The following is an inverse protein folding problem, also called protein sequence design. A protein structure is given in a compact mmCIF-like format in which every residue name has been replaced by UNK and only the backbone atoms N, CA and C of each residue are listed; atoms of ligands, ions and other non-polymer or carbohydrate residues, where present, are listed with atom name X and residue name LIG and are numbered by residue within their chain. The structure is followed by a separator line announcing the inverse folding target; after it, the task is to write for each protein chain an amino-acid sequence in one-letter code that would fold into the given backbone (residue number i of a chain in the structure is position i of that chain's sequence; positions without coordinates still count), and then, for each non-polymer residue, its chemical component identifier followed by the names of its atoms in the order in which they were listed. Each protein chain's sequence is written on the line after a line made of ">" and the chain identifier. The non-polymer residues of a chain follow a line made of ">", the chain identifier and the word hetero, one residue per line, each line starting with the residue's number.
data_IF_843364389558
#
_entry.id   IF_843364389558
#
_cell.length_a   1.000
_cell.length_b   1.000
_cell.length_c   1.000
_cell.angle_alpha   90.00
_cell.angle_beta   90.00
_cell.angle_gamma   90.00
#
_symmetry.space_group_name_H-M   'P 1'
#
loop_
_entity.id
_entity.type
_entity.pdbx_description
1 polymer ?
#
# COMPACT_ATOMS: atom_id res chain seq x y z
N UNK A 1 44.63 -27.26 21.24
CA UNK A 1 44.85 -26.19 19.98
C UNK A 1 45.70 -26.67 19.17
N UNK A 2 45.39 -26.32 17.49
CA UNK A 2 46.46 -26.74 16.49
C UNK A 2 47.63 -25.66 17.12
N UNK A 3 47.55 -24.14 17.80
CA UNK A 3 48.31 -23.60 18.17
C UNK A 3 49.02 -24.06 19.58
N UNK A 4 48.92 -24.59 19.97
CA UNK A 4 49.48 -25.66 21.37
C UNK A 4 50.56 -26.01 21.29
N UNK A 5 50.02 -27.12 19.52
CA UNK A 5 51.21 -27.99 18.60
C UNK A 5 52.41 -26.92 17.75
N UNK A 6 52.33 -26.08 18.03
CA UNK A 6 53.05 -25.07 17.24
C UNK A 6 54.25 -24.66 18.41
N UNK A 7 53.56 -24.67 19.39
CA UNK A 7 54.67 -24.13 20.70
C UNK A 7 54.67 -22.94 21.35
N UNK A 8 53.74 -22.15 20.66
CA UNK A 8 53.09 -21.01 21.44
C UNK A 8 52.57 -20.39 22.62
N UNK A 9 53.49 -19.43 23.24
CA UNK A 9 53.19 -19.30 24.78
C UNK A 9 52.03 -18.14 24.97
N UNK A 10 51.15 -18.34 25.78
CA UNK A 10 50.18 -17.09 25.93
C UNK A 10 51.37 -15.82 26.34
N UNK A 11 50.83 -14.80 25.46
CA UNK A 11 51.68 -13.63 25.33
C UNK A 11 52.37 -13.45 24.13
N UNK A 12 52.46 -14.65 23.36
CA UNK A 12 53.51 -14.38 22.20
C UNK A 12 52.94 -13.65 20.71
N UNK A 13 53.43 -13.07 20.33
CA UNK A 13 52.89 -12.35 19.59
C UNK A 13 52.81 -13.04 17.75
N UNK A 14 51.81 -13.71 17.47
CA UNK A 14 51.91 -14.40 16.21
C UNK A 14 51.93 -14.01 14.98
N UNK A 15 53.27 -14.39 14.33
CA UNK A 15 53.60 -13.67 13.14
C UNK A 15 53.48 -14.91 12.35
N UNK A 16 52.42 -15.74 12.07
CA UNK A 16 52.11 -16.59 11.05
C UNK A 16 51.27 -16.12 9.78
N UNK A 17 51.54 -16.64 8.12
CA UNK A 17 51.05 -15.90 6.93
C UNK A 17 49.92 -16.93 7.08
N UNK A 18 49.83 -18.20 7.52
CA UNK A 18 48.60 -18.87 7.48
C UNK A 18 47.61 -18.36 8.58
N UNK A 19 47.93 -17.99 9.86
CA UNK A 19 47.19 -18.01 10.41
C UNK A 19 46.72 -16.41 10.36
N UNK A 20 47.21 -15.56 10.15
CA UNK A 20 46.56 -14.27 9.47
C UNK A 20 45.71 -14.58 8.22
N UNK A 21 45.77 -15.02 7.09
CA UNK A 21 45.41 -15.53 5.85
C UNK A 21 43.75 -16.32 6.64
N UNK A 22 43.96 -17.04 7.72
CA UNK A 22 42.98 -17.59 8.34
C UNK A 22 41.71 -16.73 9.25
N UNK A 23 42.23 -15.56 9.58
CA UNK A 23 41.64 -14.70 10.82
C UNK A 23 40.90 -13.91 9.67
N UNK A 24 42.00 -13.11 8.31
CA UNK A 24 41.10 -12.49 7.21
C UNK A 24 39.73 -13.13 6.34
N UNK A 25 40.25 -14.92 6.30
CA UNK A 25 39.15 -15.66 5.63
C UNK A 25 38.00 -15.62 6.97
N UNK A 26 37.84 -15.55 7.80
CA UNK A 26 36.78 -15.90 8.85
C UNK A 26 36.04 -14.30 8.98
N UNK A 27 37.14 -13.25 9.13
CA UNK A 27 36.80 -12.08 8.78
C UNK A 27 36.21 -12.12 7.70
N UNK A 28 36.37 -12.09 6.09
CA UNK A 28 35.58 -12.29 4.64
C UNK A 28 33.85 -13.53 5.25
N UNK A 29 34.33 -14.10 5.68
CA UNK A 29 32.71 -15.17 5.87
C UNK A 29 32.15 -14.05 6.28
N UNK A 30 32.61 -13.83 7.93
CA UNK A 30 31.36 -12.81 8.32
C UNK A 30 30.92 -11.33 7.66
N UNK A 31 31.66 -11.30 6.69
CA UNK A 31 31.15 -10.08 6.33
C UNK A 31 30.18 -10.25 4.87
N UNK A 32 30.65 -11.58 4.06
CA UNK A 32 29.78 -11.90 3.58
C UNK A 32 28.02 -12.86 4.18
N UNK A 33 28.42 -13.27 5.47
CA UNK A 33 27.20 -13.16 5.76
C UNK A 33 26.07 -12.34 6.60
N UNK A 34 26.42 -10.94 6.95
CA UNK A 34 26.45 -9.71 7.33
C UNK A 34 25.73 -9.16 5.89
N UNK A 35 26.20 -9.31 4.47
CA UNK A 35 25.69 -8.86 3.67
C UNK A 35 24.96 -9.66 3.22
N UNK A 36 24.97 -11.01 3.13
CA UNK A 36 23.57 -11.70 2.67
C UNK A 36 22.20 -11.46 3.62
N UNK A 37 22.22 -11.43 5.12
CA UNK A 37 21.55 -11.30 5.92
C UNK A 37 20.80 -10.14 5.11
N UNK A 38 21.14 -8.68 5.24
CA UNK A 38 21.30 -7.85 4.80
C UNK A 38 20.62 -7.53 3.10
N UNK A 39 21.24 -8.46 2.12
CA UNK A 39 20.38 -8.39 1.31
C UNK A 39 19.08 -8.99 1.22
N UNK A 40 18.88 -10.08 1.77
CA UNK A 40 17.56 -10.47 2.17
C UNK A 40 16.24 -9.85 2.36
N UNK A 41 16.90 -9.12 3.85
CA UNK A 41 16.01 -8.02 4.69
C UNK A 41 15.56 -6.87 3.25
N UNK A 42 16.65 -6.42 2.67
CA UNK A 42 16.12 -5.46 1.34
C UNK A 42 14.86 -6.10 0.57
N UNK A 43 15.17 -7.54 0.11
CA UNK A 43 14.75 -8.31 -1.25
C UNK A 43 13.18 -8.11 -0.44
N UNK A 44 12.42 -8.85 0.95
CA UNK A 44 11.48 -8.44 1.69
C UNK A 44 10.72 -7.11 1.85
N UNK A 45 11.90 -6.35 2.45
CA UNK A 45 11.24 -4.50 1.84
C UNK A 45 10.76 -4.36 0.85
N UNK A 46 11.58 -4.49 -0.14
CA UNK A 46 10.71 -3.97 -1.63
C UNK A 46 9.61 -4.33 -1.71
N UNK A 47 8.79 -5.65 -1.78
CA UNK A 47 7.43 -5.59 -1.73
C UNK A 47 6.78 -4.93 -1.01
N UNK A 48 7.21 -4.64 0.14
CA UNK A 48 6.29 -4.26 1.48
C UNK A 48 6.73 -2.60 0.68
N UNK A 49 7.64 -2.32 0.71
CA UNK A 49 7.65 -0.68 -0.01
C UNK A 49 6.53 -0.08 -1.24
N UNK A 50 6.64 -1.28 -2.25
CA UNK A 50 5.85 -0.76 -3.39
C UNK A 50 4.50 -0.97 -2.76
N UNK A 51 3.67 -2.10 -2.04
CA UNK A 51 2.65 -2.03 -1.88
C UNK A 51 2.17 -0.70 -0.52
N UNK A 52 3.44 -0.34 0.23
CA UNK A 52 2.98 1.23 0.95
C UNK A 52 2.62 2.20 0.23
N UNK A 53 3.48 2.51 -0.95
CA UNK A 53 3.45 3.29 -1.86
C UNK A 53 2.29 3.43 -2.29
N UNK A 54 1.40 2.41 -2.80
CA UNK A 54 0.28 2.51 -3.27
C UNK A 54 -0.81 2.97 -2.42
N UNK A 55 -0.83 2.47 -0.93
CA UNK A 55 -1.96 3.11 0.07
C UNK A 55 -1.84 4.16 0.55
N UNK A 56 -0.41 3.98 0.52
CA UNK A 56 -0.33 5.68 0.92
C UNK A 56 -0.40 7.18 -0.14
N UNK A 57 -0.58 6.45 -1.34
CA UNK A 57 -1.29 7.55 -2.55
C UNK A 57 -2.72 7.71 -1.85
N UNK A 58 -3.23 6.15 -1.92
CA UNK A 58 -4.41 6.18 -1.78
C UNK A 58 -5.25 6.77 -0.63
N UNK A 59 -4.56 6.88 0.80
CA UNK A 59 -4.52 7.63 1.19
C UNK A 59 -4.55 8.90 1.46
N UNK A 60 -3.18 9.89 1.11
CA UNK A 60 -3.22 11.08 0.64
C UNK A 60 -4.62 11.52 0.01
N UNK A 61 -5.40 10.99 -1.26
CA UNK A 61 -6.62 11.31 -1.92
C UNK A 61 -7.13 10.94 -0.84
N UNK A 62 -7.70 11.05 -0.15
CA UNK A 62 -8.96 10.70 1.07
C UNK A 62 -8.38 12.01 1.84
N UNK A 63 -6.69 12.17 2.64
CA UNK A 63 -6.90 12.78 3.51
C UNK A 63 -7.32 14.58 2.83
N UNK A 64 -6.99 14.79 1.37
CA UNK A 64 -6.76 15.91 1.01
C UNK A 64 -8.20 16.43 -0.13
N UNK A 65 -8.60 15.02 -0.08
CA UNK A 65 -9.83 14.88 -1.39
C UNK A 65 -9.76 15.46 -2.44
N UNK A 66 -8.30 15.60 -3.10
CA UNK A 66 -8.29 15.52 -4.10
C UNK A 66 -8.20 13.78 -5.19
N UNK A 67 -8.52 13.66 -5.78
CA UNK A 67 -9.06 12.69 -6.68
C UNK A 67 -9.75 11.84 -6.11
N UNK A 68 -10.57 11.72 -4.48
CA UNK A 68 -11.25 10.85 -4.04
C UNK A 68 -12.46 10.63 -4.74
N UNK A 69 -12.68 10.99 -5.65
CA UNK A 69 -13.94 10.88 -6.53
C UNK A 69 -13.72 9.69 -7.38
N UNK A 70 -12.71 9.86 -8.24
CA UNK A 70 -11.55 9.18 -9.13
C UNK A 70 -11.83 7.76 -8.45
N UNK A 71 -10.99 7.88 -7.19
CA UNK A 71 -10.77 6.33 -6.50
C UNK A 71 -12.10 5.84 -6.23
N UNK A 72 -13.02 6.22 -5.71
CA UNK A 72 -14.70 5.94 -5.51
C UNK A 72 -15.37 5.37 -6.60
N UNK A 73 -14.64 6.16 -7.22
CA UNK A 73 -15.59 5.50 -9.04
C UNK A 73 -15.13 4.13 -9.64
N UNK A 74 -13.53 4.00 -9.43
CA UNK A 74 -12.66 3.16 -9.43
C UNK A 74 -13.04 1.80 -9.11
N UNK A 75 -13.40 2.02 -7.54
CA UNK A 75 -14.00 1.11 -6.68
C UNK A 75 -15.51 0.74 -6.53
N UNK A 76 -16.34 1.07 -7.60
CA UNK A 76 -17.53 0.78 -7.73
C UNK A 76 -17.77 -0.16 -9.35
N UNK A 77 -16.62 0.46 -10.12
CA UNK A 77 -16.05 -0.60 -11.07
C UNK A 77 -15.33 -2.00 -10.63
N UNK A 78 -14.69 -1.82 -9.96
CA UNK A 78 -14.25 -2.61 -9.54
C UNK A 78 -14.84 -3.92 -8.98
N UNK A 79 -15.72 -3.84 -7.93
CA UNK A 79 -16.99 -4.11 -7.65
C UNK A 79 -17.58 -4.93 -8.06
N UNK A 80 -18.27 -4.42 -9.67
CA UNK A 80 -19.05 -4.61 -10.17
C UNK A 80 -18.18 -5.91 -11.08
N UNK A 81 -17.10 -5.36 -11.85
CA UNK A 81 -16.07 -6.78 -12.07
C UNK A 81 -15.84 -7.91 -11.31
N UNK A 82 -15.65 -7.46 -10.05
CA UNK A 82 -15.29 -9.01 -9.02
C UNK A 82 -17.22 -9.56 -9.25
N UNK A 83 -18.27 -8.65 -8.77
CA UNK A 83 -19.14 -9.50 -8.54
C UNK A 83 -19.75 -10.30 -9.88
N UNK A 84 -19.72 -9.81 -10.81
CA UNK A 84 -20.02 -10.41 -12.50
C UNK A 84 -19.09 -11.32 -12.24
N UNK A 85 -17.61 -11.56 -12.46
CA UNK A 85 -16.85 -12.63 -12.71
C UNK A 85 -16.93 -13.71 -11.87
N UNK A 86 -17.37 -13.17 -10.93
CA UNK A 86 -17.10 -14.63 -9.14
C UNK A 86 -18.65 -14.93 -9.76
N UNK A 87 -19.77 -14.59 -9.61
CA UNK A 87 -20.52 -15.04 -9.70
C UNK A 87 -21.14 -15.91 -10.93
N UNK A 88 -20.89 -15.34 -12.62
CA UNK A 88 -20.90 -16.16 -13.18
C UNK A 88 -19.98 -17.40 -13.83
N UNK A 89 -19.01 -17.49 -12.84
CA UNK A 89 -18.23 -18.18 -12.62
C UNK A 89 -18.51 -19.44 -11.96
N UNK A 90 -19.76 -19.58 -11.26
CA UNK A 90 -20.28 -19.71 -10.30
C UNK A 90 -21.93 -20.47 -10.99
N UNK A 91 -22.24 -19.74 -11.97
CA UNK A 91 -23.24 -20.04 -12.40
C UNK A 91 -24.75 -19.46 -11.19
N UNK A 92 -24.46 -18.27 -10.49
CA UNK A 92 -25.32 -18.36 -9.45
C UNK A 92 -26.15 -16.53 -8.99
N UNK A 93 -26.90 -16.72 -10.15
CA UNK A 93 -27.67 -15.94 -10.63
C UNK A 93 -28.25 -14.96 -9.02
N UNK A 94 -28.76 -15.74 -8.25
CA UNK A 94 -29.34 -15.34 -7.14
C UNK A 94 -28.45 -14.76 -6.02
N UNK A 95 -27.57 -15.39 -5.72
CA UNK A 95 -26.43 -15.23 -5.32
C UNK A 95 -26.06 -14.20 -5.61
N UNK A 96 -25.68 -13.59 -7.14
CA UNK A 96 -25.27 -12.30 -7.93
C UNK A 96 -26.28 -11.27 -6.99
N UNK A 97 -27.72 -11.51 -7.29
CA UNK A 97 -29.05 -10.54 -6.93
C UNK A 97 -28.84 -10.15 -5.37
N UNK A 98 -28.59 -10.96 -4.72
CA UNK A 98 -28.09 -10.81 -3.34
C UNK A 98 -26.93 -10.04 -2.54
N UNK A 99 -25.96 -10.15 -3.94
CA UNK A 99 -24.80 -9.67 -3.90
C UNK A 99 -24.68 -8.01 -4.17
N UNK A 100 -25.68 -7.79 -5.15
CA UNK A 100 -26.01 -6.57 -5.48
C UNK A 100 -26.39 -5.59 -4.46
N UNK A 101 -27.34 -5.85 -3.94
CA UNK A 101 -28.00 -5.63 -2.93
C UNK A 101 -27.86 -5.18 -1.64
N UNK A 102 -26.57 -6.16 -0.92
CA UNK A 102 -25.49 -6.41 0.01
C UNK A 102 -24.37 -4.91 -0.33
N UNK A 103 -23.78 -4.84 -1.05
CA UNK A 103 -22.75 -4.10 -2.05
C UNK A 103 -22.74 -2.60 -2.11
N UNK A 104 -24.33 -2.99 -3.10
CA UNK A 104 -24.47 -1.46 -3.72
C UNK A 104 -26.10 -0.80 -3.29
N UNK A 105 -27.01 -1.76 -2.57
CA UNK A 105 -28.33 -0.87 -1.93
C UNK A 105 -29.10 -0.91 -3.03
N UNK A 106 -29.15 -2.15 -4.37
CA UNK A 106 -29.86 -2.24 -5.44
C UNK A 106 -30.87 -3.42 -5.64
N UNK A 107 -31.50 -3.64 -6.34
CA UNK A 107 -32.29 -4.50 -7.00
C UNK A 107 -31.66 -4.55 -8.54
N UNK A 108 -30.99 -5.15 -9.17
CA UNK A 108 -30.50 -5.14 -10.46
C UNK A 108 -30.99 -5.32 -11.73
N UNK A 109 -31.58 -4.26 -12.77
CA UNK A 109 -32.23 -4.76 -13.58
C UNK A 109 -31.62 -5.95 -14.83
N UNK A 110 -30.12 -6.24 -14.51
CA UNK A 110 -30.14 -7.68 -15.56
C UNK A 110 -30.78 -8.62 -15.00
N UNK A 111 -31.64 -9.24 -15.96
CA UNK A 111 -31.98 -10.30 -15.60
C UNK A 111 -31.38 -12.17 -16.32
N UNK A 112 -31.58 -13.13 -15.65
CA UNK A 112 -30.84 -14.24 -15.54
C UNK A 112 -30.43 -14.49 -16.84
N UNK A 113 -31.32 -14.00 -17.97
CA UNK A 113 -30.85 -14.68 -19.29
C UNK A 113 -29.78 -14.08 -19.87
N UNK A 114 -29.67 -12.45 -19.37
CA UNK A 114 -28.63 -11.25 -19.65
C UNK A 114 -27.50 -12.13 -19.48
N UNK A 115 -27.33 -12.06 -17.81
CA UNK A 115 -26.62 -12.36 -17.09
C UNK A 115 -25.72 -13.69 -17.23
N UNK A 116 -26.41 -14.62 -18.21
CA UNK A 116 -25.66 -16.35 -18.59
C UNK A 116 -25.47 -15.52 -20.01
N UNK A 117 -25.78 -14.79 -21.02
CA UNK A 117 -25.74 -14.74 -22.57
C UNK A 117 -24.80 -13.36 -22.63
N UNK A 118 -24.66 -12.45 -21.85
CA UNK A 118 -24.19 -10.98 -22.48
C UNK A 118 -22.59 -11.19 -22.39
N UNK A 119 -22.36 -10.48 -23.25
CA UNK A 119 -20.81 -10.44 -22.81
C UNK A 119 -19.96 -9.74 -21.32
N UNK A 120 -19.45 -10.07 -21.08
CA UNK A 120 -19.06 -9.81 -19.47
C UNK A 120 -18.57 -8.07 -19.04
N UNK A 121 -17.90 -7.50 -20.11
CA UNK A 121 -17.74 -6.52 -20.09
C UNK A 121 -18.61 -4.86 -20.01
N UNK A 122 -19.89 -5.82 -21.17
CA UNK A 122 -20.83 -5.00 -21.27
C UNK A 122 -22.28 -5.53 -19.81
N UNK A 123 -21.94 -6.70 -19.28
CA UNK A 123 -22.57 -6.21 -17.85
C UNK A 123 -21.64 -5.86 -16.58
N UNK A 124 -20.12 -5.99 -16.67
CA UNK A 124 -19.46 -4.86 -15.74
C UNK A 124 -19.89 -3.25 -16.36
N UNK A 125 -19.84 -2.96 -17.14
CA UNK A 125 -20.43 -1.26 -17.85
C UNK A 125 -22.08 -1.36 -17.50
N UNK A 126 -22.99 -2.41 -17.08
CA UNK A 126 -24.52 -1.99 -17.08
C UNK A 126 -24.67 -1.65 -15.66
N UNK A 127 -23.97 -3.09 -14.36
CA UNK A 127 -23.88 -3.04 -13.17
C UNK A 127 -23.31 -1.67 -12.75
N UNK A 128 -22.17 -1.40 -13.20
CA UNK A 128 -21.53 0.02 -12.76
C UNK A 128 -22.37 1.18 -12.97
N UNK A 129 -22.66 1.35 -14.09
CA UNK A 129 -23.62 2.12 -14.26
C UNK A 129 -24.94 2.95 -13.25
N UNK A 130 -25.74 1.42 -12.90
CA UNK A 130 -26.64 1.20 -12.18
C UNK A 130 -26.60 1.80 -10.71
N UNK A 131 -25.11 1.12 -10.33
CA UNK A 131 -24.92 1.07 -9.07
C UNK A 131 -24.40 2.86 -9.23
N UNK A 132 -23.86 3.09 -9.65
CA UNK A 132 -23.06 4.56 -9.84
C UNK A 132 -24.30 5.77 -9.82
N UNK A 133 -25.55 5.42 -10.36
CA UNK A 133 -26.66 6.19 -10.66
C UNK A 133 -27.10 6.28 -9.48
N UNK A 134 -27.64 4.95 -9.06
CA UNK A 134 -28.43 4.62 -7.48
C UNK A 134 -27.33 5.34 -5.80
N UNK A 135 -26.20 5.15 -6.30
CA UNK A 135 -25.30 6.20 -5.77
C UNK A 135 -25.26 7.54 -5.19
N UNK A 136 -25.68 7.99 -6.31
CA UNK A 136 -25.86 9.67 -6.69
C UNK A 136 -26.88 10.25 -6.36
N UNK A 137 -27.87 9.19 -6.71
CA UNK A 137 -29.83 9.28 -6.34
C UNK A 137 -29.15 9.20 -4.64
N UNK A 138 -28.82 8.27 -3.82
CA UNK A 138 -28.66 7.93 -2.11
C UNK A 138 -27.91 9.28 -1.73
N UNK A 139 -26.88 9.93 -2.44
CA UNK A 139 -26.11 10.99 -2.15
C UNK A 139 -26.51 12.11 -1.71
N UNK A 140 -27.61 12.69 -3.07
CA UNK A 140 -28.47 13.74 -3.33
C UNK A 140 -29.80 13.48 -1.93
N UNK A 141 -29.87 12.52 -1.88
CA UNK A 141 -31.24 12.31 -0.21
C UNK A 141 -30.52 12.46 0.87
N UNK A 142 -29.73 12.03 1.02
CA UNK A 142 -28.90 12.39 2.14
C UNK A 142 -28.34 14.18 2.47
N UNK A 143 -28.05 14.30 1.75
CA UNK A 143 -27.92 15.93 1.76
C UNK A 143 -29.26 16.39 1.85
N UNK A 144 -29.98 16.35 1.36
CA UNK A 144 -31.81 17.01 1.65
C UNK A 144 -32.06 16.51 3.18
N UNK A 145 -31.97 15.27 3.30
CA UNK A 145 -31.86 14.90 4.70
C UNK A 145 -31.21 15.62 5.63
N UNK A 146 -29.93 16.32 5.86
CA UNK A 146 -28.78 16.93 6.68
C UNK A 146 -29.69 17.67 6.81
N UNK A 147 -29.95 18.91 5.45
CA UNK A 147 -30.32 20.02 5.73
C UNK A 147 -31.22 21.08 6.90
N UNK A 148 -32.00 20.32 7.17
CA UNK A 148 -33.00 20.42 7.97
C UNK A 148 -32.28 20.87 9.29
N UNK A 149 -31.61 19.96 9.80
CA UNK A 149 -30.66 19.43 11.21
C UNK A 149 -29.69 20.22 11.29
N UNK A 150 -28.86 20.95 10.05
CA UNK A 150 -27.66 21.98 9.74
C UNK A 150 -28.63 23.42 10.38
N UNK A 151 -29.70 23.47 9.80
CA UNK A 151 -30.13 24.91 9.46
C UNK A 151 -30.82 24.64 11.09
N UNK A 152 -31.33 23.99 11.89
CA UNK A 152 -32.02 23.79 13.42
C UNK A 152 -30.73 24.47 14.45
N UNK A 153 -29.67 23.48 14.07
CA UNK A 153 -28.08 24.09 14.77
C UNK A 153 -28.06 25.30 14.70
N UNK A 154 -27.61 25.89 13.26
CA UNK A 154 -27.50 27.34 13.18
C UNK A 154 -28.42 28.50 14.16
N UNK A 155 -29.65 28.12 13.77
CA UNK A 155 -31.12 29.05 14.75
C UNK A 155 -30.76 28.61 16.12
N UNK A 156 -30.51 27.65 16.81
CA UNK A 156 -30.11 26.95 17.93
C UNK A 156 -29.41 27.43 19.13
N UNK A 157 -27.84 27.37 18.62
CA UNK A 157 -26.36 27.32 19.03
C UNK A 157 -25.49 28.54 18.52
N UNK A 158 -26.27 29.47 17.44
CA UNK A 158 -25.66 30.71 17.55
C UNK A 158 -24.89 30.51 16.53
N UNK A 159 -24.07 31.77 16.06
CA UNK A 159 -22.83 31.91 15.08
C UNK A 159 -21.41 31.52 15.82
N UNK A 160 -21.13 30.67 17.12
CA UNK A 160 -19.94 30.67 17.56
C UNK A 160 -19.45 29.04 17.29
N UNK A 161 -20.50 28.31 16.51
CA UNK A 161 -20.29 27.02 15.85
C UNK A 161 -19.60 27.41 14.92
N UNK A 162 -18.38 26.66 14.24
CA UNK A 162 -17.65 26.59 13.09
C UNK A 162 -17.83 24.95 12.57
N UNK A 163 -17.70 23.99 13.35
CA UNK A 163 -18.05 21.99 12.81
C UNK A 163 -18.74 21.50 13.23
N UNK A 164 -19.30 20.75 12.94
CA UNK A 164 -20.51 19.86 13.43
C UNK A 164 -19.61 18.05 13.46
N UNK A 165 -20.28 17.62 13.94
CA UNK A 165 -19.54 15.83 14.32
C UNK A 165 -21.10 15.20 13.75
N UNK A 166 -21.34 14.51 12.60
CA UNK A 166 -22.46 14.29 12.68
C UNK A 166 -22.39 12.53 12.25
N UNK A 167 -22.91 11.66 13.50
CA UNK A 167 -23.06 10.72 13.59
C UNK A 167 -23.58 9.90 11.67
N UNK A 168 -23.11 8.55 11.15
CA UNK A 168 -23.36 8.23 9.91
C UNK A 168 -23.31 6.65 10.34
N UNK A 169 -24.13 5.60 10.03
CA UNK A 169 -24.19 4.27 10.02
C UNK A 169 -25.00 3.65 8.66
N UNK A 170 -24.14 2.69 8.28
CA UNK A 170 -24.70 1.53 7.29
C UNK A 170 -25.36 0.34 7.91
N UNK A 171 -26.24 0.66 9.14
CA UNK A 171 -26.81 -0.44 10.14
C UNK A 171 -25.81 -1.34 11.22
N UNK A 172 -24.35 -1.14 10.22
CA UNK A 172 -23.11 -2.18 11.40
C UNK A 172 -22.70 -1.92 12.36
N UNK A 173 -21.69 -0.38 11.21
CA UNK A 173 -20.71 0.36 11.64
C UNK A 173 -21.09 1.87 12.46
N UNK A 174 -20.83 2.51 13.09
CA UNK A 174 -20.85 4.08 13.45
C UNK A 174 -19.84 4.70 12.81
N UNK A 175 -19.81 5.47 12.39
CA UNK A 175 -18.81 6.83 12.05
C UNK A 175 -19.35 8.32 12.30
N UNK A 176 -18.44 8.86 13.20
CA UNK A 176 -18.41 10.29 13.03
C UNK A 176 -17.80 11.21 12.20
N UNK A 177 -18.57 11.94 11.38
CA UNK A 177 -17.59 12.60 10.84
C UNK A 177 -17.95 14.21 11.14
N UNK A 178 -16.59 14.70 10.73
CA UNK A 178 -16.76 16.05 11.38
C UNK A 178 -16.57 16.85 10.09
N UNK A 179 -17.63 18.14 9.99
CA UNK A 179 -18.28 18.58 8.31
C UNK A 179 -18.19 20.09 9.20
N UNK A 180 -17.88 21.27 8.02
CA UNK A 180 -17.97 22.82 8.55
C UNK A 180 -19.36 22.98 8.37
N UNK A 181 -19.73 23.77 9.22
CA UNK A 181 -21.54 24.15 9.08
C UNK A 181 -21.61 25.06 7.87
N UNK A 182 -21.17 26.22 7.60
CA UNK A 182 -21.65 27.44 6.70
C UNK A 182 -21.31 26.79 5.62
N UNK A 183 -19.90 25.88 5.65
CA UNK A 183 -19.68 25.50 3.72
C UNK A 183 -20.64 23.91 3.79
N UNK A 184 -21.56 23.53 4.94
CA UNK A 184 -22.57 22.55 4.18
C UNK A 184 -23.56 23.34 4.22
N UNK A 185 -24.11 24.32 4.58
CA UNK A 185 -25.08 24.84 4.34
C UNK A 185 -25.17 25.85 3.20
N UNK A 186 -24.32 26.49 3.00
CA UNK A 186 -23.70 26.93 1.25
C UNK A 186 -24.13 25.71 -0.13
N UNK A 187 -23.54 25.19 0.58
CA UNK A 187 -23.37 23.51 -0.55
C UNK A 187 -24.53 22.54 -0.48
N UNK A 188 -25.65 22.89 -0.08
CA UNK A 188 -26.47 22.30 0.41
C UNK A 188 -26.09 20.92 0.62
N UNK A 189 -25.23 21.02 1.24
CA UNK A 189 -25.19 19.38 2.05
C UNK A 189 -24.07 18.43 1.34
N UNK A 190 -23.61 19.34 -0.03
CA UNK A 190 -22.03 18.64 -0.60
C UNK A 190 -21.28 18.47 0.41
N UNK A 191 -20.79 19.51 1.19
CA UNK A 191 -19.52 19.35 2.28
C UNK A 191 -19.63 18.08 3.12
N UNK A 192 -20.57 17.79 3.79
CA UNK A 192 -21.24 16.64 4.21
C UNK A 192 -20.68 15.45 3.11
N UNK A 193 -21.45 15.46 2.48
CA UNK A 193 -20.88 13.83 1.64
C UNK A 193 -19.78 13.55 1.25
N UNK A 194 -18.46 14.80 1.13
CA UNK A 194 -17.61 14.64 0.79
C UNK A 194 -16.79 14.25 1.76
N UNK A 195 -16.98 15.48 3.00
CA UNK A 195 -16.46 14.72 4.34
C UNK A 195 -16.86 13.09 4.54
N UNK A 196 -18.28 12.78 4.41
CA UNK A 196 -17.88 10.97 4.68
C UNK A 196 -17.20 10.37 4.20
N UNK A 197 -17.28 11.06 2.27
CA UNK A 197 -16.51 9.79 1.80
C UNK A 197 -15.23 9.87 2.19
N UNK A 198 -14.50 11.20 2.46
CA UNK A 198 -13.44 11.20 2.97
C UNK A 198 -13.23 10.32 4.03
N UNK A 199 -13.98 10.34 5.09
CA UNK A 199 -13.65 9.85 6.50
C UNK A 199 -13.83 8.38 6.28
N UNK A 200 -14.70 8.03 5.62
CA UNK A 200 -15.04 6.35 5.64
C UNK A 200 -13.82 5.74 4.87
N UNK A 201 -12.91 6.47 3.67
CA UNK A 201 -11.97 5.75 2.60
C UNK A 201 -10.60 5.84 3.69
N UNK A 202 -10.56 6.62 4.65
CA UNK A 202 -9.12 7.27 5.24
C UNK A 202 -9.35 5.55 6.25
N UNK A 203 -10.52 5.69 7.31
CA UNK A 203 -10.55 4.72 7.83
C UNK A 203 -11.01 3.03 7.76
N UNK A 204 -11.64 3.05 6.53
CA UNK A 204 -11.62 1.51 5.86
C UNK A 204 -10.23 1.19 6.09
N UNK A 205 -8.76 2.35 4.70
CA UNK A 205 -8.07 1.71 4.45
C UNK A 205 -6.66 1.87 5.68
N UNK A 206 -7.17 2.57 6.54
CA UNK A 206 -6.27 2.51 7.93
C UNK A 206 -6.61 0.63 8.49
N UNK A 207 -7.68 0.93 8.87
CA UNK A 207 -8.08 -0.68 9.56
C UNK A 207 -7.56 -1.97 8.70
N UNK A 208 -7.37 -1.68 7.06
CA UNK A 208 -7.44 -2.97 6.37
C UNK A 208 -5.93 -3.28 6.15
N UNK A 209 -4.83 -1.26 6.26
CA UNK A 209 -3.70 -2.07 6.15
C UNK A 209 -3.13 -1.81 7.39
N UNK A 210 -3.77 -1.94 8.29
CA UNK A 210 -2.97 -2.17 9.57
C UNK A 210 -3.20 -3.69 9.69
N UNK A 211 -3.97 -4.66 9.29
CA UNK A 211 -4.38 -5.61 9.55
C UNK A 211 -3.84 -6.49 8.48
N UNK A 212 -3.61 -6.48 7.50
CA UNK A 212 -2.36 -6.56 6.36
C UNK A 212 -0.59 -6.28 6.70
N UNK A 213 -0.58 -5.63 7.83
CA UNK A 213 0.92 -5.67 7.85
C UNK A 213 1.23 -6.66 8.91
N UNK A 214 0.11 -7.01 9.21
CA UNK A 214 -0.07 -8.09 10.38
C UNK A 214 0.33 -9.43 9.72
N UNK A 215 -0.34 -9.51 8.77
CA UNK A 215 -0.59 -10.65 7.89
C UNK A 215 0.65 -10.71 6.89
N UNK A 216 1.28 -9.72 6.54
CA UNK A 216 3.18 -9.31 5.97
C UNK A 216 4.20 -10.22 7.19
N UNK A 217 3.84 -9.81 8.18
CA UNK A 217 4.85 -10.40 9.12
C UNK A 217 4.61 -11.77 9.36
N UNK A 218 3.42 -12.28 9.57
CA UNK A 218 3.54 -14.20 9.96
C UNK A 218 3.92 -14.56 8.72
N UNK A 219 3.37 -14.09 7.57
CA UNK A 219 3.83 -14.68 5.95
C UNK A 219 5.28 -14.40 6.08
N UNK A 220 6.13 -13.55 6.30
CA UNK A 220 7.36 -13.49 6.29
C UNK A 220 7.79 -15.02 7.22
N UNK A 221 7.41 -14.95 7.87
CA UNK A 221 7.82 -15.96 9.50
C UNK A 221 7.85 -17.38 8.13
N UNK A 222 6.49 -17.26 8.42
CA UNK A 222 5.80 -18.95 7.57
C UNK A 222 6.68 -19.44 6.39
N UNK A 223 7.11 -18.41 5.53
CA UNK A 223 7.53 -18.78 4.04
C UNK A 223 9.10 -19.34 4.69
N UNK A 224 9.91 -18.99 5.56
CA UNK A 224 11.28 -19.60 5.76
C UNK A 224 11.06 -21.55 6.09
N UNK A 225 9.48 -21.45 6.32
CA UNK A 225 9.42 -23.13 5.89
C UNK A 225 9.48 -23.84 4.85
N UNK A 226 8.96 -22.76 3.76
CA UNK A 226 9.53 -23.40 2.17
C UNK A 226 10.80 -23.79 1.77
N UNK A 227 11.97 -23.78 2.60
CA UNK A 227 13.02 -24.75 2.54
C UNK A 227 12.87 -25.84 2.44
N UNK A 228 11.74 -26.33 3.14
CA UNK A 228 11.47 -27.86 3.43
C UNK A 228 10.90 -28.34 1.80
N UNK A 229 10.52 -27.51 1.23
CA UNK A 229 9.70 -28.04 -0.03
C UNK A 229 10.57 -27.49 -1.16
N UNK A 230 12.24 -27.30 -1.02
CA UNK A 230 13.16 -27.02 -2.55
C UNK A 230 12.41 -26.12 -2.99
N UNK A 231 11.39 -25.24 -2.50
CA UNK A 231 11.07 -23.89 -2.99
C UNK A 231 11.87 -22.65 -2.75
N UNK A 232 12.26 -21.49 -3.57
CA UNK A 232 12.69 -20.25 -2.76
C UNK A 232 11.98 -19.68 -2.26
N UNK A 233 12.03 -19.62 -0.51
CA UNK A 233 10.98 -18.74 0.11
C UNK A 233 10.98 -17.21 -0.28
N UNK A 234 12.01 -16.82 -1.10
CA UNK A 234 11.71 -14.85 -1.30
C UNK A 234 10.63 -15.38 -2.60
N UNK A 235 10.33 -16.49 -3.32
CA UNK A 235 9.24 -16.29 -4.63
C UNK A 235 8.16 -16.65 -3.88
N UNK A 236 7.94 -17.28 -2.65
CA UNK A 236 7.01 -17.85 -2.32
C UNK A 236 6.29 -16.66 -1.57
N UNK A 237 7.12 -16.13 -0.79
CA UNK A 237 6.82 -14.85 -0.19
C UNK A 237 6.09 -13.52 -1.21
N UNK A 238 6.70 -13.47 -2.55
CA UNK A 238 6.60 -12.53 -3.05
C UNK A 238 4.59 -12.57 -3.75
N UNK A 239 4.44 -14.33 -4.20
CA UNK A 239 3.68 -14.28 -4.60
C UNK A 239 2.42 -14.14 -3.56
N UNK A 240 2.95 -15.19 -2.26
CA UNK A 240 1.44 -14.91 -1.87
C UNK A 240 1.15 -13.13 -0.92
N UNK A 241 2.75 -12.55 -0.97
CA UNK A 241 2.10 -11.15 -0.90
C UNK A 241 1.14 -10.32 -1.60
N UNK A 242 1.62 -10.65 -2.72
CA UNK A 242 0.76 -10.34 -4.22
C UNK A 242 -0.74 -10.65 -4.17
N UNK A 243 -0.53 -11.78 -3.76
CA UNK A 243 -2.75 -12.28 -3.43
C UNK A 243 -3.15 -11.79 -2.45
N UNK A 244 -2.57 -11.26 -1.16
CA UNK A 244 -3.06 -11.00 0.24
C UNK A 244 -3.71 -9.57 0.09
N UNK A 245 -2.44 -9.24 -0.85
CA UNK A 245 -2.42 -7.35 -0.78
C UNK A 245 -3.61 -6.95 -2.06
N UNK A 246 -3.92 -8.22 -3.11
CA UNK A 246 -5.19 -7.77 -3.68
C UNK A 246 -6.10 -8.19 -3.11
N UNK A 247 -6.47 -9.54 -2.65
CA UNK A 247 -7.44 -9.36 -1.90
C UNK A 247 -7.57 -8.24 -0.37
N UNK A 248 -6.67 -7.76 0.27
CA UNK A 248 -7.20 -6.19 0.92
C UNK A 248 -8.09 -5.26 0.03
N UNK A 249 -7.24 -5.13 -1.14
CA UNK A 249 -7.56 -3.96 -1.45
C UNK A 249 -9.15 -4.23 -2.21
N UNK A 250 -9.41 -5.05 -2.60
CA UNK A 250 -10.93 -5.53 -2.79
C UNK A 250 -11.67 -5.41 -1.24
N UNK A 251 -11.35 -5.86 -0.79
CA UNK A 251 -12.13 -5.50 0.70
C UNK A 251 -12.22 -4.13 0.91
N UNK A 252 -11.22 -3.26 0.86
CA UNK A 252 -11.24 -1.90 0.92
C UNK A 252 -12.14 -1.53 0.18
N UNK A 253 -12.27 -1.93 -1.39
CA UNK A 253 -13.24 -1.00 -2.15
C UNK A 253 -14.06 -1.35 -1.97
N UNK A 254 -14.59 -2.61 -1.47
CA UNK A 254 -15.93 -3.27 -1.64
C UNK A 254 -16.95 -2.65 0.51
N UNK A 255 -16.13 -2.35 1.20
CA UNK A 255 -16.49 -1.89 2.24
C UNK A 255 -16.49 -0.22 2.03
N UNK A 256 -15.87 0.11 1.42
CA UNK A 256 -16.04 1.61 1.00
C UNK A 256 -17.03 1.80 0.53
N UNK A 257 -17.58 1.09 -0.70
CA UNK A 257 -18.60 1.14 -2.08
C UNK A 257 -19.30 0.43 -0.58
N UNK A 258 -19.89 -0.41 0.10
CA UNK A 258 -21.08 -0.92 0.67
C UNK A 258 -21.34 -0.09 1.43
N UNK A 259 -20.82 0.58 2.22
CA UNK A 259 -21.05 1.66 3.42
C UNK A 259 -21.75 2.88 3.08
N UNK A 260 -20.79 3.85 1.78
CA UNK A 260 -21.67 4.87 1.36
C UNK A 260 -22.81 4.29 0.37
N UNK A 261 -22.96 3.38 -0.26
CA UNK A 261 -24.45 2.66 -0.89
C UNK A 261 -25.69 2.48 0.54
N UNK A 262 -24.80 2.55 1.73
CA UNK A 262 -26.11 1.90 2.75
C UNK A 262 -25.44 3.15 3.81
N UNK A 263 -25.59 4.10 3.40
CA UNK A 263 -25.28 5.21 5.09
C UNK A 263 -26.61 5.39 5.11
N UNK A 264 -26.55 6.16 6.38
CA UNK A 264 -27.98 6.66 6.79
C UNK A 264 -27.38 7.49 8.10
N UNK A 265 -28.18 8.83 8.36
CA UNK A 265 -28.12 9.53 9.55
C UNK A 265 -29.01 9.05 10.51
N UNK A 266 -27.99 8.59 11.69
CA UNK A 266 -29.72 7.98 12.24
C UNK A 266 -30.53 9.08 12.81
N UNK A 267 -32.13 9.08 12.59
CA UNK A 267 -32.70 10.17 13.65
C UNK A 267 -32.83 9.68 14.87
N UNK A 268 -31.78 10.59 15.78
CA UNK A 268 -31.90 10.32 16.97
C UNK A 268 -33.60 10.28 17.72
N UNK A 269 -34.10 9.06 18.11
CA UNK A 269 -35.17 9.30 18.77
C UNK A 269 -35.24 10.02 20.28
N UNK A 270 -33.58 10.12 20.77
CA UNK A 270 -32.66 10.40 21.94
C UNK A 270 -32.23 11.66 21.97
N UNK A 271 -32.76 12.76 22.50
CA UNK A 271 -32.44 13.87 23.06
C UNK A 271 -30.95 13.83 23.39
N UNK A 272 -29.87 13.48 22.30
CA UNK A 272 -28.31 13.79 22.37
C UNK A 272 -27.74 14.75 22.32
N UNK A 273 -27.56 16.02 22.61
CA UNK A 273 -26.96 16.91 21.85
C UNK A 273 -25.65 16.66 20.79
N UNK A 274 -25.88 16.69 19.42
CA UNK A 274 -25.10 16.78 18.49
C UNK A 274 -23.80 17.63 19.46
N UNK A 275 -22.99 17.44 20.01
CA UNK A 275 -21.55 18.00 20.47
C UNK A 275 -20.95 18.79 19.42
N UNK A 276 -20.25 20.20 19.57
CA UNK A 276 -19.18 20.46 19.02
C UNK A 276 -17.93 19.85 18.56
N UNK A 277 -17.58 19.99 17.43
CA UNK A 277 -16.15 19.35 16.82
C UNK A 277 -15.18 20.30 16.94
N UNK A 278 -14.27 19.48 17.85
CA UNK A 278 -12.86 20.30 17.59
C UNK A 278 -12.19 19.31 16.51
N UNK A 279 -11.67 20.13 15.40
CA UNK A 279 -11.08 19.59 14.66
C UNK A 279 -9.36 18.65 15.53
N UNK A 280 -9.00 17.83 16.21
CA UNK A 280 -7.93 17.33 16.37
C UNK A 280 -6.94 17.29 14.91
N UNK A 281 -6.15 18.52 14.78
CA UNK A 281 -5.15 18.40 14.05
C UNK A 281 -3.74 17.51 14.51
N UNK A 282 -3.80 16.30 13.70
CA UNK A 282 -2.74 15.45 13.95
C UNK A 282 -1.56 16.42 13.74
N UNK A 283 -0.26 16.45 15.05
CA UNK A 283 0.62 17.00 14.68
C UNK A 283 1.87 16.80 14.11
N UNK A 284 1.31 17.09 12.77
CA UNK A 284 2.87 16.55 11.96
C UNK A 284 4.09 17.44 11.81
N UNK A 285 4.30 17.96 13.00
CA UNK A 285 6.10 18.90 12.68
C UNK A 285 7.14 17.73 12.86
N UNK A 286 6.47 16.25 13.35
CA UNK A 286 7.61 15.37 13.80
C UNK A 286 7.41 14.29 12.46
N UNK A 287 6.68 14.49 11.56
CA UNK A 287 6.78 13.31 10.86
C UNK A 287 7.65 13.93 9.99
N UNK A 288 8.80 13.25 9.86
CA UNK A 288 9.94 13.16 8.52
C UNK A 288 9.61 12.18 8.00
N UNK A 289 9.18 12.31 6.46
CA UNK A 289 10.22 10.75 5.70
C UNK A 289 11.05 10.88 5.14
N UNK A 290 11.90 9.95 5.09
CA UNK A 290 12.90 10.25 4.68
C UNK A 290 13.40 10.06 3.19
N UNK A 291 11.68 9.56 2.95
CA UNK A 291 12.11 9.53 1.65
C UNK A 291 12.63 10.39 0.28
N UNK A 292 13.00 12.05 0.81
CA UNK A 292 13.90 12.68 0.10
C UNK A 292 15.12 12.99 0.34
N UNK A 293 15.74 12.97 1.71
CA UNK A 293 16.99 12.11 1.84
C UNK A 293 17.91 11.12 1.53
N UNK A 294 16.71 10.21 1.12
CA UNK A 294 17.21 8.48 0.94
C UNK A 294 17.38 8.60 -0.64
N UNK A 295 16.65 9.66 -1.28
CA UNK A 295 16.59 10.00 -2.59
C UNK A 295 18.00 10.70 -2.96
N UNK A 296 17.95 11.74 -2.14
CA UNK A 296 18.59 13.03 -2.12
C UNK A 296 20.37 12.12 -2.13
N UNK A 297 20.55 11.22 -1.28
CA UNK A 297 21.63 10.35 -0.93
C UNK A 297 22.47 9.57 -1.86
N UNK A 298 21.77 9.72 -3.61
CA UNK A 298 22.45 9.35 -4.71
C UNK A 298 23.85 8.10 -4.44
N UNK A 299 23.36 7.61 -4.01
CA UNK A 299 24.23 6.00 -3.87
C UNK A 299 23.23 4.75 -3.46
N UNK A 300 23.24 3.74 -4.73
CA UNK A 300 22.59 2.66 -4.55
C UNK A 300 21.31 2.15 -3.77
N UNK A 301 20.29 3.01 -3.20
CA UNK A 301 19.21 2.51 -2.75
C UNK A 301 18.17 2.89 -3.35
N UNK A 302 17.95 3.70 -4.45
CA UNK A 302 16.93 4.11 -5.17
C UNK A 302 16.37 2.92 -6.29
N UNK A 303 15.21 2.69 -6.29
CA UNK A 303 14.63 1.90 -6.95
C UNK A 303 14.05 2.70 -8.60
N UNK A 304 14.75 2.47 -9.62
CA UNK A 304 14.59 3.70 -10.68
C UNK A 304 13.27 3.84 -10.60
N UNK A 305 12.99 5.31 -11.44
CA UNK A 305 11.56 5.88 -11.75
C UNK A 305 11.30 5.28 -13.27
N UNK A 306 11.92 4.05 -13.42
CA UNK A 306 11.28 3.59 -14.16
C UNK A 306 10.26 2.18 -14.30
N UNK A 307 10.18 1.77 -13.30
CA UNK A 307 9.47 0.73 -12.68
C UNK A 307 7.65 1.67 -12.56
N UNK A 308 7.15 1.70 -13.89
CA UNK A 308 6.06 2.47 -13.94
C UNK A 308 5.42 0.68 -14.14
N UNK A 309 4.50 0.59 -13.29
CA UNK A 309 3.20 -0.36 -13.58
C UNK A 309 2.73 0.03 -14.54
N UNK A 310 2.85 -0.49 -16.33
CA UNK A 310 1.69 -0.41 -17.12
C UNK A 310 0.51 -1.68 -16.94
N UNK A 311 -0.88 -1.26 -16.83
CA UNK A 311 -1.83 -2.48 -16.44
C UNK A 311 -1.63 -3.32 -17.92
N UNK A 312 -1.32 -2.96 -18.62
CA UNK A 312 -1.58 -3.48 -20.12
C UNK A 312 -0.66 -4.28 -20.99
N UNK A 313 -0.26 -5.52 -20.32
CA UNK A 313 0.24 -6.40 -21.48
C UNK A 313 1.67 -5.98 -22.47
N UNK A 314 2.58 -7.52 -22.11
CA UNK A 314 3.87 -7.96 -22.65
C UNK A 314 4.91 -8.09 -21.46
N UNK A 315 5.42 -9.17 -21.19
CA UNK A 315 6.06 -9.46 -20.31
C UNK A 315 7.49 -8.79 -21.03
N UNK A 316 8.08 -7.46 -20.63
CA UNK A 316 9.44 -7.28 -21.05
C UNK A 316 10.49 -7.63 -19.64
N UNK A 317 11.46 -8.50 -20.00
CA UNK A 317 12.12 -9.01 -19.13
C UNK A 317 13.05 -8.00 -18.60
N UNK A 318 13.04 -7.64 -17.48
CA UNK A 318 13.75 -6.52 -16.24
C UNK A 318 14.86 -7.05 -16.46
N UNK A 319 15.82 -6.30 -17.10
CA UNK A 319 17.80 -6.71 -17.31
C UNK A 319 18.04 -6.64 -15.99
N UNK A 320 18.44 -7.69 -15.50
CA UNK A 320 19.72 -7.82 -14.62
C UNK A 320 20.33 -7.06 -14.84
N UNK A 321 21.03 -6.09 -14.05
CA UNK A 321 22.36 -5.58 -13.88
C UNK A 321 23.13 -6.54 -13.53
N UNK A 322 23.85 -6.59 -14.86
CA UNK A 322 25.67 -7.17 -14.31
C UNK A 322 26.46 -6.58 -13.41
N UNK A 323 26.60 -7.49 -12.11
CA UNK A 323 27.68 -6.92 -11.14
C UNK A 323 28.80 -5.90 -11.80
N UNK A 324 29.13 -4.69 -11.29
CA UNK A 324 30.18 -4.03 -11.96
C UNK A 324 31.56 -4.72 -11.70
N UNK A 325 31.68 -5.12 -12.88
CA UNK A 325 33.39 -5.56 -12.83
C UNK A 325 34.45 -4.71 -12.88
N UNK A 326 34.94 -4.93 -11.53
CA UNK A 326 35.86 -4.03 -11.73
C UNK A 326 37.22 -4.56 -12.42
N UNK A 327 37.92 -3.52 -13.44
CA UNK A 327 38.89 -3.77 -13.96
C UNK A 327 39.98 -4.39 -13.48
N UNK A 328 40.69 -5.25 -14.09
CA UNK A 328 41.99 -6.20 -13.62
C UNK A 328 42.40 -5.50 -13.07
N UNK A 329 43.07 -5.13 -11.69
CA UNK A 329 44.33 -4.13 -11.19
C UNK A 329 45.65 -4.51 -11.66
N UNK A 330 46.37 -4.13 -11.93
CA UNK A 330 47.75 -4.33 -12.75
C UNK A 330 48.93 -4.01 -11.44
N UNK A 331 49.11 -5.94 -12.06
CA UNK A 331 49.85 -6.76 -10.98
C UNK A 331 51.54 -5.31 -10.85
N UNK A 332 51.66 -5.31 -10.17
CA UNK A 332 53.13 -4.58 -9.72
C UNK A 332 54.62 -4.54 -10.44
N UNK A 333 54.44 -6.03 -11.11
CA UNK A 333 55.71 -6.23 -12.23
C UNK A 333 55.20 -5.95 -13.47
N UNK A 334 53.48 -5.81 -13.78
CA UNK A 334 53.62 -5.81 -15.09
C UNK A 334 53.64 -4.52 -15.52
N UNK A 335 53.62 -4.74 -16.95
CA UNK A 335 53.72 -3.54 -18.35
C UNK A 335 53.05 -2.08 -17.84
N UNK A 336 53.70 -0.91 -17.57
CA UNK A 336 52.71 0.22 -17.20
C UNK A 336 52.21 0.25 -18.38
N UNK A 337 50.51 1.26 -17.82
CA UNK A 337 49.79 1.04 -19.17
C UNK A 337 50.24 2.55 -20.01
N UNK A 338 51.00 3.34 -19.49
CA UNK A 338 51.34 4.56 -20.11
C UNK A 338 52.03 4.37 -21.35
N UNK A 339 52.78 2.72 -21.93
CA UNK A 339 53.36 3.00 -22.76
C UNK A 339 54.78 3.05 -22.78
N UNK A 340 55.12 3.15 -21.67
CA UNK A 340 56.76 3.80 -20.89
C UNK A 340 57.79 2.36 -21.39
N UNK A 341 57.27 1.71 -21.66
CA UNK A 341 57.84 -0.08 -21.63
C UNK A 341 58.44 -0.08 -20.12
N UNK A 342 58.00 0.29 -19.31
CA UNK A 342 58.75 0.15 -17.19
C UNK A 342 57.75 -0.76 -17.22
N UNK A 343 58.22 -1.53 -15.58
CA UNK A 343 56.91 -2.56 -15.18
C UNK A 343 56.56 -1.47 -14.03
N UNK A 344 55.31 -1.44 -13.75
CA UNK A 344 54.08 -0.40 -13.19
C UNK A 344 54.88 0.16 -11.78
N UNK A 345 55.65 -0.60 -10.90
CA UNK A 345 56.13 0.19 -9.77
C UNK A 345 57.17 0.65 -9.76
N UNK A 346 57.83 0.62 -11.54
CA UNK A 346 58.75 1.61 -11.13
C UNK A 346 58.64 2.95 -12.27
N UNK A 347 57.46 3.06 -12.46
CA UNK A 347 56.23 4.41 -13.22
C UNK A 347 55.58 4.40 -12.12
N UNK A 348 54.14 4.50 -12.70
CA UNK A 348 53.16 4.74 -11.96
C UNK A 348 52.64 4.34 -10.46
N UNK A 349 53.75 3.63 -10.10
CA UNK A 349 53.20 2.43 -8.95
C UNK A 349 54.15 2.76 -8.10
N UNK A 350 55.31 3.88 -8.16
CA UNK A 350 56.66 4.22 -7.82
C UNK A 350 55.96 5.10 -6.12
N UNK A 351 55.05 5.89 -6.28
CA UNK A 351 55.04 6.62 -5.46
C UNK A 351 53.17 6.06 -4.66
N UNK A 352 52.49 5.28 -5.23
CA UNK A 352 51.58 4.32 -4.75
C UNK A 352 51.27 2.93 -4.21
#
# INVERSE_FOLDING_TARGET
>A
SLMDKLGYKEGDVIQHSMISNSIQRAQKKVEENNFGIRKRLLEYDDVMNKQRNAVYEKRNHALFGERLALDIDTSFSAIAGSLIDSFREQEDFEGFKMACIVNFGLDTKIDEETFKKAEINGLIDSLYNEASEKYNAHKVELQKQAIPVFKNIRLTQGSNIENVVVPFTDGRKNLNVLTNLDKTLSTEGAELSNSLEKTITLAVIDESWKEHLRAMDDLKQSVQTAYLEQKDPLVIYKMEAYTQFSNMNTEVNKNIVSFLSHASIPIQQDNTPLKEGRQQKTDMSRMRANKDEVDAAGQDYAANERDKFDPGGGAEVAEKQEPITVAPKIGRNEPCPCGSGKKYKQCHGKDA
#
